data_IF_024451127934
#
_entry.id   IF_024451127934
#
_cell.length_a   1.000
_cell.length_b   1.000
_cell.length_c   1.000
_cell.angle_alpha   90.00
_cell.angle_beta   90.00
_cell.angle_gamma   90.00
#
_symmetry.space_group_name_H-M   'P 1'
#
loop_
_entity.id
_entity.type
_entity.pdbx_description
1 polymer ?
#
# COMPACT_ATOMS: atom_id res chain seq x y z
N UNK A 1 25.79 -2.81 -13.10
CA UNK A 1 24.63 -3.39 -12.77
C UNK A 1 24.13 -1.79 -13.00
N UNK A 2 22.81 -1.78 -12.90
CA UNK A 2 21.84 -0.36 -12.70
C UNK A 2 22.03 0.32 -11.95
N UNK A 3 22.99 1.69 -11.79
CA UNK A 3 22.93 2.61 -10.58
C UNK A 3 21.21 2.67 -10.10
N UNK A 4 21.08 2.56 -8.74
CA UNK A 4 20.11 2.63 -7.73
C UNK A 4 20.28 4.37 -7.66
N UNK A 5 19.05 4.86 -7.66
CA UNK A 5 19.01 6.54 -7.36
C UNK A 5 18.30 6.22 -6.00
N UNK A 6 18.54 7.72 -5.00
CA UNK A 6 17.94 7.74 -3.65
C UNK A 6 16.62 7.88 -3.44
N UNK A 7 15.35 7.97 -5.01
CA UNK A 7 14.49 8.85 -5.14
C UNK A 7 13.72 7.50 -5.96
N UNK A 8 12.67 7.47 -5.89
CA UNK A 8 12.17 6.72 -6.77
C UNK A 8 11.61 7.56 -7.86
N UNK A 9 11.91 7.14 -9.42
CA UNK A 9 11.12 7.43 -10.49
C UNK A 9 9.89 7.59 -10.32
N UNK A 10 9.05 8.84 -10.54
CA UNK A 10 7.86 8.41 -10.55
C UNK A 10 7.17 9.29 -11.89
N UNK A 11 7.71 8.90 -13.29
CA UNK A 11 7.59 8.99 -14.45
C UNK A 11 8.06 7.58 -14.86
N UNK A 12 8.74 6.77 -15.02
CA UNK A 12 9.19 5.35 -14.86
C UNK A 12 7.99 4.39 -14.22
N UNK A 13 7.85 5.27 -13.06
CA UNK A 13 6.70 4.16 -12.65
C UNK A 13 4.75 4.44 -13.50
N UNK A 14 4.76 5.48 -13.50
CA UNK A 14 3.57 5.42 -14.47
C UNK A 14 3.67 4.93 -16.05
N UNK A 15 4.84 5.23 -16.68
CA UNK A 15 5.42 4.57 -17.59
C UNK A 15 4.92 3.14 -17.57
N UNK A 16 5.79 2.54 -16.53
CA UNK A 16 5.22 1.03 -16.29
C UNK A 16 3.67 0.41 -15.87
N UNK A 17 3.26 1.74 -15.22
CA UNK A 17 1.60 1.45 -15.07
C UNK A 17 0.85 1.36 -16.30
N UNK A 18 1.19 2.28 -17.28
CA UNK A 18 0.62 3.01 -18.11
C UNK A 18 0.67 1.37 -19.29
N UNK A 19 1.67 1.04 -19.59
CA UNK A 19 1.97 -0.31 -20.25
C UNK A 19 2.07 -1.47 -19.90
N UNK A 20 1.64 -1.74 -18.14
CA UNK A 20 0.66 -2.81 -17.81
C UNK A 20 -0.56 -2.74 -18.62
N UNK A 21 -1.11 -1.59 -18.29
CA UNK A 21 -2.91 -1.84 -18.72
C UNK A 21 -2.66 -1.60 -20.42
N UNK A 22 -2.15 -1.21 -20.97
CA UNK A 22 -2.60 -1.03 -22.35
C UNK A 22 -1.52 -2.24 -23.00
N UNK A 23 -0.68 -3.30 -22.93
CA UNK A 23 -0.13 -3.96 -23.23
C UNK A 23 -0.11 -5.40 -22.93
N UNK A 24 -0.73 -5.39 -21.64
CA UNK A 24 -0.75 -6.76 -21.00
C UNK A 24 -2.63 -7.05 -20.71
N UNK A 25 -2.96 -8.08 -21.40
CA UNK A 25 -4.68 -8.55 -21.55
C UNK A 25 -5.13 -8.72 -20.38
N UNK A 26 -4.43 -9.98 -19.37
CA UNK A 26 -4.56 -9.83 -18.40
C UNK A 26 -4.74 -8.96 -17.53
N UNK A 27 -3.86 -8.02 -17.75
CA UNK A 27 -3.62 -6.76 -16.42
C UNK A 27 -4.77 -5.35 -17.07
N UNK A 28 -5.68 -5.66 -18.33
CA UNK A 28 -6.42 -5.09 -18.86
C UNK A 28 -7.72 -5.43 -18.91
N UNK A 29 -7.98 -6.60 -18.55
CA UNK A 29 -9.55 -7.31 -18.09
C UNK A 29 -10.38 -6.91 -17.15
N UNK A 30 -11.54 -6.99 -17.48
CA UNK A 30 -12.45 -6.22 -16.72
C UNK A 30 -12.52 -7.15 -15.36
N UNK A 31 -12.67 -6.06 -14.41
CA UNK A 31 -12.51 -6.86 -12.68
C UNK A 31 -13.75 -6.82 -12.64
N UNK A 32 -13.94 -8.03 -11.64
CA UNK A 32 -15.08 -8.33 -11.52
C UNK A 32 -15.39 -7.89 -10.20
N UNK A 33 -16.76 -7.12 -10.13
CA UNK A 33 -17.07 -6.37 -9.00
C UNK A 33 -17.56 -7.63 -7.52
N UNK A 34 -17.32 -8.58 -7.79
CA UNK A 34 -16.44 -9.17 -6.61
C UNK A 34 -16.22 -8.87 -5.92
N UNK A 35 -15.02 -8.49 -6.17
CA UNK A 35 -13.92 -7.94 -5.07
C UNK A 35 -13.61 -6.25 -4.65
N UNK A 36 -14.43 -6.05 -4.53
CA UNK A 36 -14.70 -4.27 -4.16
C UNK A 36 -14.82 -4.41 -2.56
N UNK A 37 -13.56 -3.20 -1.97
CA UNK A 37 -14.16 -3.10 -1.08
C UNK A 37 -15.00 -2.59 -0.06
N UNK A 38 -15.15 -2.62 1.00
CA UNK A 38 -16.70 -2.25 1.69
C UNK A 38 -16.38 -0.58 2.33
N UNK A 39 -14.93 -0.34 2.74
CA UNK A 39 -14.16 0.64 2.64
C UNK A 39 -12.86 0.96 2.17
N UNK A 40 -12.96 2.32 1.42
CA UNK A 40 -11.59 2.69 0.80
C UNK A 40 -11.19 4.07 1.20
N UNK A 41 -10.02 4.49 1.82
CA UNK A 41 -9.25 5.94 1.59
C UNK A 41 -9.24 6.72 0.34
N UNK A 42 -10.44 8.16 0.24
CA UNK A 42 -10.51 8.86 -0.86
C UNK A 42 -8.71 9.76 -0.59
N UNK A 43 -7.87 9.48 -1.20
CA UNK A 43 -6.65 10.21 -1.01
C UNK A 43 -6.56 11.65 -1.09
N UNK A 44 -6.77 12.11 -1.85
CA UNK A 44 -7.29 13.88 -2.25
C UNK A 44 -8.08 14.71 -0.78
N UNK A 45 -9.40 14.02 -0.33
CA UNK A 45 -9.69 15.03 0.35
C UNK A 45 -9.12 13.73 1.98
N UNK A 46 -8.77 12.39 1.79
CA UNK A 46 -7.75 11.51 3.03
C UNK A 46 -8.90 11.47 3.78
N UNK A 47 -10.12 10.95 3.53
CA UNK A 47 -11.48 10.64 3.99
C UNK A 47 -11.38 9.20 4.17
N UNK A 48 -12.38 8.32 4.74
CA UNK A 48 -12.91 7.46 4.63
C UNK A 48 -14.39 7.12 4.32
N UNK A 49 -14.48 6.04 2.57
CA UNK A 49 -15.59 6.36 2.28
C UNK A 49 -15.99 5.03 2.16
N UNK A 50 -17.62 5.02 2.68
CA UNK A 50 -17.84 3.63 2.76
C UNK A 50 -18.36 3.31 1.48
N UNK A 51 -18.24 1.68 0.74
CA UNK A 51 -18.89 1.29 -0.54
C UNK A 51 -18.64 2.21 -1.48
N UNK A 52 -17.28 2.35 -2.01
CA UNK A 52 -16.57 3.47 -2.62
C UNK A 52 -17.02 3.13 -4.49
N UNK A 53 -17.44 1.95 -4.48
CA UNK A 53 -18.12 1.47 -5.93
C UNK A 53 -17.14 0.33 -6.96
N UNK A 54 -17.49 0.73 -8.25
CA UNK A 54 -16.38 0.15 -8.85
C UNK A 54 -15.07 1.25 -9.75
N UNK A 55 -15.36 1.82 -8.68
CA UNK A 55 -13.64 2.82 -8.83
C UNK A 55 -12.14 2.20 -8.57
N UNK A 56 -11.39 2.69 -9.32
CA UNK A 56 -9.81 2.14 -9.76
C UNK A 56 -9.42 2.47 -8.58
N UNK A 57 -8.85 1.54 -7.42
CA UNK A 57 -8.29 1.51 -6.47
C UNK A 57 -6.78 0.94 -6.23
N UNK A 58 -5.90 1.37 -5.41
CA UNK A 58 -4.61 0.63 -5.14
C UNK A 58 -4.89 0.45 -3.77
N UNK A 59 -3.82 -1.33 -3.50
CA UNK A 59 -4.01 -1.83 -2.20
C UNK A 59 -3.00 -1.65 -1.66
N UNK A 60 -2.66 -1.26 -0.13
CA UNK A 60 -1.12 -1.43 0.42
C UNK A 60 -0.80 -2.49 1.15
N UNK A 61 0.18 -2.90 0.90
CA UNK A 61 0.92 -4.34 1.49
C UNK A 61 2.01 -3.72 2.19
N UNK A 62 2.21 -4.00 3.90
CA UNK A 62 2.43 -3.45 4.56
C UNK A 62 2.89 -4.38 6.02
N UNK A 63 3.95 -4.19 6.80
CA UNK A 63 3.99 -4.60 8.07
C UNK A 63 3.34 -3.46 9.08
N UNK A 64 2.12 -4.01 9.50
CA UNK A 64 1.90 -3.19 10.63
C UNK A 64 2.09 -2.57 11.92
N UNK A 65 3.02 -3.37 12.25
CA UNK A 65 4.19 -3.34 13.71
C UNK A 65 2.96 -3.31 15.05
N UNK A 66 3.40 -2.84 16.01
CA UNK A 66 2.49 -3.03 17.32
C UNK A 66 1.15 -2.97 17.61
N UNK A 67 0.23 -2.58 18.69
CA UNK A 67 -0.70 -2.54 18.86
C UNK A 67 -1.04 -0.97 18.88
N UNK A 68 -0.17 0.14 18.98
CA UNK A 68 -0.15 1.41 19.16
C UNK A 68 -0.81 2.55 17.24
N UNK A 69 -0.97 1.13 16.32
CA UNK A 69 -1.31 1.56 14.96
C UNK A 69 -2.47 1.53 14.91
N UNK A 70 -3.17 2.64 14.48
CA UNK A 70 -4.65 3.42 13.92
C UNK A 70 -5.32 2.06 13.49
N UNK A 71 -6.51 1.53 13.83
CA UNK A 71 -7.66 0.56 13.30
C UNK A 71 -8.81 0.93 12.86
N UNK A 72 -9.53 0.24 12.18
CA UNK A 72 -11.02 1.04 11.97
C UNK A 72 -11.28 0.05 13.17
N UNK A 73 -12.20 0.55 13.57
CA UNK A 73 -13.08 -0.94 14.87
C UNK A 73 -14.25 0.02 15.33
N UNK A 74 -15.32 -0.63 16.21
CA UNK A 74 -16.75 -0.12 16.26
C UNK A 74 -16.44 1.57 16.96
N UNK A 75 -15.81 1.62 17.67
CA UNK A 75 -15.78 2.73 18.58
C UNK A 75 -15.14 3.89 17.70
N UNK A 76 -14.44 3.48 17.10
CA UNK A 76 -14.16 4.62 15.70
C UNK A 76 -15.39 5.09 15.05
N UNK A 77 -15.67 3.63 14.65
CA UNK A 77 -17.14 4.20 13.90
C UNK A 77 -18.39 4.88 14.07
N UNK A 78 -18.17 4.63 15.80
CA UNK A 78 -19.36 5.22 16.48
C UNK A 78 -19.12 6.72 16.29
N UNK A 79 -18.49 7.17 16.54
CA UNK A 79 -17.63 8.41 16.80
C UNK A 79 -17.58 9.46 15.47
N UNK A 80 -17.45 8.35 14.34
CA UNK A 80 -18.06 9.28 12.91
C UNK A 80 -19.37 9.43 13.40
N UNK A 81 -19.93 10.44 13.22
CA UNK A 81 -21.76 10.92 12.87
C UNK A 81 -22.03 10.58 11.80
N UNK A 82 -23.22 10.17 11.25
CA UNK A 82 -23.41 9.42 10.30
C UNK A 82 -23.03 10.49 8.60
N UNK A 83 -23.15 11.50 9.11
CA UNK A 83 -22.96 12.64 7.72
C UNK A 83 -21.25 13.00 7.74
N UNK A 84 -20.63 12.60 9.18
CA UNK A 84 -19.47 13.12 9.01
C UNK A 84 -18.59 11.88 8.47
N UNK A 85 -18.58 10.68 8.21
CA UNK A 85 -17.43 9.90 7.69
C UNK A 85 -16.34 10.49 7.15
N UNK A 86 -16.44 11.83 6.61
CA UNK A 86 -15.45 12.29 5.91
C UNK A 86 -14.81 12.70 7.19
N UNK A 87 -13.94 12.81 8.68
CA UNK A 87 -13.21 13.28 9.44
C UNK A 87 -12.47 12.26 9.90
N UNK A 88 -12.44 10.97 9.67
CA UNK A 88 -11.62 9.80 10.23
C UNK A 88 -9.81 9.89 10.40
N UNK A 89 -9.75 10.31 8.93
CA UNK A 89 -8.09 10.47 9.04
C UNK A 89 -7.89 12.12 8.90
N UNK A 90 -8.78 12.91 8.67
CA UNK A 90 -7.75 14.11 8.83
C UNK A 90 -7.77 14.08 10.40
N UNK A 91 -8.87 13.93 11.16
CA UNK A 91 -8.90 14.23 12.48
C UNK A 91 -7.33 13.44 13.42
N UNK A 92 -7.16 12.42 12.66
CA UNK A 92 -5.87 11.45 13.53
C UNK A 92 -5.31 11.52 12.41
N UNK A 93 -4.85 12.42 11.34
CA UNK A 93 -3.54 12.00 10.33
C UNK A 93 -2.74 12.53 10.63
N UNK A 94 -1.77 13.03 12.31
CA UNK A 94 -0.83 13.07 12.83
C UNK A 94 -0.70 11.91 13.43
N UNK A 95 -1.59 10.87 13.87
CA UNK A 95 -1.29 9.94 14.58
C UNK A 95 -1.34 8.42 13.11
N UNK A 96 -1.40 9.09 12.01
CA UNK A 96 -1.44 7.65 11.32
C UNK A 96 0.19 7.72 10.88
N UNK A 97 0.11 6.00 10.50
CA UNK A 97 2.10 5.91 10.15
C UNK A 97 2.71 6.04 9.11
N UNK A 98 3.61 6.62 8.76
CA UNK A 98 4.37 7.19 7.74
C UNK A 98 4.24 6.87 6.48
N UNK A 99 3.97 4.81 6.43
CA UNK A 99 3.85 4.24 5.17
C UNK A 99 2.44 4.32 4.73
N UNK A 100 1.20 4.53 5.34
CA UNK A 100 0.16 4.98 5.27
C UNK A 100 -0.21 6.08 4.59
N UNK A 101 0.92 7.12 5.55
CA UNK A 101 0.93 8.71 4.62
C UNK A 101 1.58 8.81 3.33
N UNK A 102 2.36 8.34 3.33
CA UNK A 102 3.24 8.15 1.71
C UNK A 102 2.49 7.29 0.63
N UNK A 103 1.77 6.08 0.99
CA UNK A 103 0.70 5.46 0.12
C UNK A 103 -0.01 6.67 -0.12
N UNK A 104 -0.52 7.18 0.40
CA UNK A 104 -1.87 8.13 0.38
C UNK A 104 -1.21 9.47 -0.99
N UNK A 105 0.10 9.79 -0.69
CA UNK A 105 0.72 10.66 -1.17
C UNK A 105 0.61 10.50 -2.59
N UNK A 106 1.32 8.79 -2.42
CA UNK A 106 2.20 8.06 -3.84
C UNK A 106 0.81 8.08 -5.05
N UNK A 107 -0.45 7.73 -4.37
CA UNK A 107 -1.64 7.65 -4.79
C UNK A 107 -1.65 9.00 -5.36
N UNK A 108 -1.91 10.21 -4.50
CA UNK A 108 -2.22 11.18 -5.03
C UNK A 108 -1.03 11.50 -6.74
N UNK A 109 -0.06 11.40 -6.49
CA UNK A 109 1.14 11.47 -7.06
C UNK A 109 0.74 10.59 -8.67
N UNK A 110 0.18 9.29 -8.75
CA UNK A 110 -0.20 8.42 -9.60
C UNK A 110 -1.63 8.55 -9.93
N UNK A 111 -2.26 9.66 -9.82
CA UNK A 111 -3.79 10.14 -10.53
C UNK A 111 -4.67 8.37 -9.74
N UNK A 112 -4.59 7.91 -8.37
CA UNK A 112 -5.29 7.41 -7.99
C UNK A 112 -6.00 7.44 -6.66
N UNK A 113 -7.70 7.34 -6.90
CA UNK A 113 -8.33 8.33 -5.95
C UNK A 113 -8.99 7.29 -4.52
N UNK A 114 -8.85 6.26 -4.73
CA UNK A 114 -9.13 5.29 -3.71
C UNK A 114 -7.80 4.10 -3.87
N UNK A 115 -7.28 3.81 -1.99
CA UNK A 115 -6.65 3.53 -1.23
C UNK A 115 -7.25 2.79 -0.33
N UNK A 116 -7.09 1.46 -0.92
CA UNK A 116 -7.37 0.14 0.36
C UNK A 116 -5.76 0.02 1.52
N UNK A 117 -6.60 -0.11 3.08
CA UNK A 117 -5.28 -0.10 3.95
C UNK A 117 -6.13 -1.27 4.81
N UNK A 118 -5.56 -2.63 5.00
CA UNK A 118 -6.01 -3.11 5.68
C UNK A 118 -6.71 -2.51 7.25
N UNK A 119 -6.02 -2.19 7.68
CA UNK A 119 -6.11 -1.48 9.43
C UNK A 119 -7.23 -0.96 9.69
N UNK A 120 -7.22 0.12 7.98
CA UNK A 120 -8.11 1.41 8.42
C UNK A 120 -9.58 0.94 7.58
N UNK A 121 -9.42 -0.28 6.60
CA UNK A 121 -10.42 -0.81 5.63
C UNK A 121 -11.40 -1.82 5.98
N UNK A 122 -10.36 -2.74 7.26
CA UNK A 122 -11.62 -4.07 7.60
C UNK A 122 -12.13 -3.28 9.45
N UNK A 123 -13.08 -3.76 9.28
CA UNK A 123 -13.55 -3.13 10.34
C UNK A 123 -13.04 -4.25 11.72
N UNK A 124 -12.21 -4.13 12.74
CA UNK A 124 -12.07 -4.93 13.96
C UNK A 124 -12.59 -4.92 14.97
N UNK A 125 -12.70 -6.02 15.29
CA UNK A 125 -13.24 -6.46 16.87
C UNK A 125 -14.54 -6.51 16.75
N UNK A 126 -15.21 -6.92 15.79
CA UNK A 126 -16.96 -6.87 15.55
C UNK A 126 -17.25 -8.81 15.11
N UNK A 127 -16.13 -9.48 15.40
CA UNK A 127 -16.69 -10.54 15.02
C UNK A 127 -16.14 -11.43 16.64
N UNK A 128 -16.89 -11.61 17.16
CA UNK A 128 -16.74 -12.70 18.12
C UNK A 128 -16.14 -14.29 17.58
N UNK A 129 -15.62 -14.95 18.38
CA UNK A 129 -14.82 -15.81 18.31
C UNK A 129 -13.15 -15.57 17.49
N UNK A 130 -11.97 -15.54 18.34
CA UNK A 130 -10.86 -16.03 18.20
C UNK A 130 -10.74 -17.88 17.48
N UNK A 131 -11.18 -17.96 16.40
CA UNK A 131 -11.05 -19.43 15.90
C UNK A 131 -10.35 -19.31 14.75
N UNK A 132 -9.85 -20.36 14.01
CA UNK A 132 -9.29 -20.55 12.94
C UNK A 132 -10.08 -20.69 11.68
N UNK A 133 -11.43 -20.69 11.88
CA UNK A 133 -12.18 -20.97 10.41
C UNK A 133 -12.76 -19.58 10.01
N UNK A 134 -12.81 -18.70 11.11
CA UNK A 134 -12.61 -17.01 10.65
C UNK A 134 -11.68 -16.66 9.62
N UNK A 135 -10.85 -17.22 8.73
CA UNK A 135 -9.49 -17.35 8.32
C UNK A 135 -10.16 -17.41 6.78
N UNK A 136 -10.82 -18.13 6.18
CA UNK A 136 -11.22 -18.56 5.00
C UNK A 136 -11.69 -17.39 4.33
N UNK A 137 -12.78 -16.64 4.72
CA UNK A 137 -13.83 -15.48 4.32
C UNK A 137 -13.00 -14.19 4.56
N UNK A 138 -12.33 -14.23 5.26
CA UNK A 138 -11.28 -12.85 5.33
C UNK A 138 -10.32 -12.98 4.39
N UNK A 139 -9.79 -14.49 4.27
CA UNK A 139 -8.35 -14.68 3.38
C UNK A 139 -9.10 -14.26 2.12
N UNK A 140 -10.13 -14.82 1.39
CA UNK A 140 -10.61 -14.91 0.56
C UNK A 140 -10.92 -13.18 0.19
N UNK A 141 -11.84 -12.72 0.88
CA UNK A 141 -11.95 -11.07 0.85
C UNK A 141 -10.90 -10.42 0.55
N UNK A 142 -9.36 -10.54 0.95
CA UNK A 142 -8.25 -10.10 0.96
C UNK A 142 -7.74 -10.66 0.18
N UNK A 143 -7.70 -12.04 -0.65
CA UNK A 143 -7.31 -12.23 -1.78
C UNK A 143 -7.88 -11.56 -3.31
N UNK A 144 -9.31 -11.49 -2.90
CA UNK A 144 -10.02 -10.79 -4.15
C UNK A 144 -9.90 -8.89 -4.08
N UNK A 145 -9.74 -8.42 -2.94
CA UNK A 145 -9.25 -6.93 -3.33
C UNK A 145 -7.85 -7.05 -3.48
N UNK A 146 -6.52 -7.56 -2.82
CA UNK A 146 -5.42 -7.48 -3.64
C UNK A 146 -5.77 -7.73 -5.26
N UNK A 147 -6.29 -8.97 -5.34
CA UNK A 147 -6.47 -9.16 -7.43
C UNK A 147 -7.41 -8.59 -7.62
N UNK A 148 -7.98 -7.82 -7.28
CA UNK A 148 -8.93 -6.81 -8.05
C UNK A 148 -7.88 -5.79 -7.96
N UNK A 149 -7.34 -5.09 -6.73
CA UNK A 149 -6.48 -3.71 -6.80
C UNK A 149 -5.76 -3.35 -8.08
N UNK A 150 -5.90 -1.89 -9.04
CA UNK A 150 -5.08 -1.57 -9.90
C UNK A 150 -3.77 -1.72 -9.88
N UNK A 151 -3.12 -1.27 -8.64
CA UNK A 151 -1.58 -1.41 -8.14
C UNK A 151 -1.76 -1.94 -6.65
N UNK A 152 -0.81 -3.08 -6.41
CA UNK A 152 -0.47 -3.27 -4.75
C UNK A 152 0.72 -2.63 -4.57
N UNK A 153 0.94 -1.59 -3.92
CA UNK A 153 1.89 -0.82 -3.02
C UNK A 153 2.42 -2.13 -1.94
N UNK A 154 3.93 -2.65 -2.02
CA UNK A 154 4.07 -3.06 -1.16
C UNK A 154 5.49 -2.45 -0.61
N UNK A 155 5.37 -2.37 0.98
CA UNK A 155 6.25 -1.62 1.48
C UNK A 155 7.02 -2.54 2.09
N UNK A 156 7.59 -3.54 1.60
CA UNK A 156 8.76 -4.39 2.05
C UNK A 156 10.18 -4.05 2.64
N UNK A 157 10.41 -2.84 2.80
CA UNK A 157 11.46 -2.32 3.26
C UNK A 157 11.76 -1.68 4.38
N UNK A 158 10.01 -1.59 4.92
CA UNK A 158 10.09 -1.18 6.17
C UNK A 158 9.99 -2.14 7.15
N UNK A 159 10.80 -2.07 8.31
CA UNK A 159 10.03 -2.90 9.64
C UNK A 159 8.76 -3.05 9.96
N UNK A 160 8.31 -1.55 10.03
CA UNK A 160 6.62 -1.92 10.40
C UNK A 160 5.97 -0.60 10.00
N UNK A 161 5.01 -0.21 10.48
CA UNK A 161 4.29 1.08 9.52
C UNK A 161 4.49 2.30 9.80
N UNK A 162 5.63 2.88 10.52
CA UNK A 162 6.07 4.14 10.55
C UNK A 162 7.37 4.43 9.50
N UNK A 163 8.23 2.94 9.04
CA UNK A 163 9.29 3.69 8.34
C UNK A 163 9.28 3.97 7.43
N UNK A 164 7.69 4.29 6.58
CA UNK A 164 7.62 4.91 5.58
C UNK A 164 8.44 4.31 4.23
N UNK A 165 7.67 4.94 2.98
CA UNK A 165 8.19 4.70 1.71
C UNK A 165 9.54 4.96 1.40
N UNK A 166 10.32 4.33 1.07
CA UNK A 166 12.11 4.42 0.87
C UNK A 166 11.99 5.34 -0.63
N UNK A 167 12.73 6.07 -0.65
CA UNK A 167 13.09 7.04 -1.93
C UNK A 167 12.00 8.34 -2.31
N UNK A 168 10.90 8.39 -1.72
CA UNK A 168 9.68 8.98 -1.77
C UNK A 168 9.25 10.37 -0.31
N UNK A 169 8.70 11.10 -0.83
CA UNK A 169 8.38 12.38 0.23
C UNK A 169 9.02 12.68 1.21
N UNK A 170 10.52 13.15 0.64
CA UNK A 170 11.70 13.25 1.71
C UNK A 170 11.93 12.04 2.31
N UNK A 171 11.63 10.84 2.43
CA UNK A 171 12.47 9.67 2.95
C UNK A 171 13.51 8.80 1.92
N UNK A 172 14.20 9.79 1.93
CA UNK A 172 15.41 9.09 0.66
C UNK A 172 15.53 7.66 0.77
N UNK A 173 16.02 6.96 -0.03
CA UNK A 173 16.71 5.43 0.58
C UNK A 173 18.00 5.54 1.12
N UNK A 174 18.61 5.25 1.75
CA UNK A 174 20.02 4.57 1.93
C UNK A 174 20.81 3.84 0.93
N UNK A 175 21.26 4.48 -0.44
CA UNK A 175 22.21 3.75 -1.50
C UNK A 175 23.24 3.26 -0.50
N UNK A 176 23.83 2.32 -0.88
CA UNK A 176 24.93 1.66 -0.26
C UNK A 176 25.59 0.89 -1.08
N UNK A 177 25.54 1.62 -2.71
CA UNK A 177 26.10 0.72 -4.05
C UNK A 177 27.18 1.50 -4.08
N UNK A 178 28.20 0.86 -4.11
CA UNK A 178 29.52 1.49 -4.68
C UNK A 178 29.74 1.24 -5.85
N UNK A 179 29.70 2.18 -6.38
CA UNK A 179 29.72 3.20 -7.88
C UNK A 179 31.27 3.36 -8.12
N UNK A 180 32.17 3.12 -8.94
CA UNK A 180 33.32 3.57 -9.87
C UNK A 180 32.96 4.29 -11.27
N UNK A 181 33.57 5.28 -11.48
CA UNK A 181 33.50 5.81 -12.73
C UNK A 181 35.28 6.03 -13.30
N UNK A 182 34.75 5.29 -14.49
CA UNK A 182 35.84 5.15 -15.29
C UNK A 182 35.77 6.05 -16.76
N UNK A 183 36.73 6.52 -17.01
CA UNK A 183 36.83 7.41 -18.70
C UNK A 183 35.70 7.37 -19.72
N UNK A 184 35.57 5.99 -19.57
CA UNK A 184 34.43 5.71 -20.79
C UNK A 184 33.09 4.72 -20.34
N UNK A 185 33.60 4.32 -18.99
CA UNK A 185 32.40 3.17 -18.53
C UNK A 185 31.98 3.64 -16.49
N UNK A 186 31.08 3.43 -16.40
CA UNK A 186 30.14 3.35 -14.70
C UNK A 186 30.43 2.03 -14.62
N UNK A 187 31.33 1.55 -13.20
CA UNK A 187 31.04 0.41 -12.36
C UNK A 187 30.13 0.08 -11.40
N UNK A 188 28.91 -0.48 -11.35
CA UNK A 188 28.45 -0.49 -10.12
C UNK A 188 28.37 -1.88 -9.59
N UNK A 189 28.47 -2.51 -8.43
CA UNK A 189 28.35 -3.14 -7.67
C UNK A 189 26.77 -3.55 -7.92
N UNK A 190 26.66 -5.32 -8.12
CA UNK A 190 25.20 -5.55 -8.35
C UNK A 190 24.34 -5.51 -6.91
N UNK A 191 23.78 -4.82 -6.17
CA UNK A 191 22.78 -5.35 -5.20
C UNK A 191 21.87 -6.41 -5.16
N UNK A 192 21.23 -7.08 -3.99
CA UNK A 192 20.48 -8.49 -4.13
C UNK A 192 19.73 -8.18 -4.93
N UNK A 193 19.35 -9.55 -6.08
CA UNK A 193 17.62 -9.27 -6.92
C UNK A 193 16.90 -8.94 -6.28
N UNK A 194 15.83 -8.47 -6.71
CA UNK A 194 14.29 -8.19 -5.90
C UNK A 194 13.55 -9.52 -5.28
N UNK A 195 13.91 -10.50 -5.88
CA UNK A 195 13.20 -11.62 -5.14
C UNK A 195 14.07 -12.08 -3.68
N UNK A 196 15.65 -11.91 -3.47
CA UNK A 196 16.75 -12.06 -2.25
C UNK A 196 16.21 -10.93 -1.54
N UNK A 197 15.90 -10.06 -1.89
CA UNK A 197 15.90 -8.96 -0.99
C UNK A 197 13.92 -8.59 -0.38
N UNK A 198 13.48 -9.14 -1.25
CA UNK A 198 11.83 -9.70 -0.63
C UNK A 198 12.12 -10.93 0.40
N UNK A 199 13.09 -12.01 -0.18
CA UNK A 199 12.68 -13.26 0.57
C UNK A 199 13.56 -13.03 1.94
N UNK A 200 14.66 -11.67 2.41
CA UNK A 200 14.97 -11.61 3.65
C UNK A 200 13.96 -10.24 3.96
N UNK A 201 13.19 -9.87 3.63
CA UNK A 201 12.32 -8.77 4.21
C UNK A 201 11.61 -9.47 5.55
N UNK A 202 11.57 -8.73 6.18
CA UNK A 202 10.18 -8.82 7.56
C UNK A 202 8.54 -8.98 7.23
N UNK A 203 8.81 -8.37 6.01
CA UNK A 203 7.29 -8.17 5.00
C UNK A 203 6.96 -9.69 4.26
N UNK A 204 8.04 -10.39 4.38
CA UNK A 204 7.88 -11.82 3.48
C UNK A 204 7.85 -13.12 4.43
N UNK A 205 7.95 -12.40 6.06
CA UNK A 205 7.36 -13.61 7.07
C UNK A 205 5.74 -13.33 6.94
N UNK A 206 4.84 -12.90 6.37
CA UNK A 206 3.69 -12.65 6.59
C UNK A 206 3.30 -12.87 5.22
N UNK A 207 2.08 -13.23 5.15
CA UNK A 207 1.16 -13.92 4.06
C UNK A 207 0.78 -12.71 3.13
N UNK A 208 0.20 -11.48 3.38
CA UNK A 208 -0.24 -10.26 2.44
C UNK A 208 -0.31 -8.90 3.60
N UNK A 209 -0.02 -8.98 4.93
CA UNK A 209 0.65 -7.58 5.61
C UNK A 209 1.53 -7.56 6.83
#
# INVERSE_FOLDING_TARGET
>A
GRSISADINLCLLKFWLSTCVVKHESCSSKRTDSGQPEYSIDTYTRTLIREPGAAQYAALSYVWGGPEVPQLNLNSLKELEPECQMWLLIKYWERLPNTVKDAIALCESLSIQQLWVYSLCILQGSRPSESLLCDTRLARQMFLVYREAYLTIVAAGGKDSWAGLPGFNGRTRKVNQQIVQLDRAQLSVVLPRQPEAIASSVWNTRAWT
#
